data_IF_237861634698
#
_entry.id   IF_237861634698
#
_cell.length_a   1.000
_cell.length_b   1.000
_cell.length_c   1.000
_cell.angle_alpha   90.00
_cell.angle_beta   90.00
_cell.angle_gamma   90.00
#
_symmetry.space_group_name_H-M   'P 1'
#
loop_
_entity.id
_entity.type
_entity.pdbx_description
1 polymer ?
#
# COMPACT_ATOMS: atom_id res chain seq x y z
N UNK A 1 38.80 21.28 16.79
CA UNK A 1 37.43 21.57 16.77
C UNK A 1 37.38 22.63 15.78
N UNK A 2 35.75 22.61 14.77
CA UNK A 2 35.83 22.81 13.49
C UNK A 2 34.64 23.24 13.77
N UNK A 3 34.08 24.91 13.73
CA UNK A 3 32.94 25.44 14.00
C UNK A 3 32.76 25.97 12.47
N UNK A 4 31.86 25.60 11.80
CA UNK A 4 30.76 26.21 10.48
C UNK A 4 30.03 27.40 11.26
N UNK A 5 29.63 28.35 10.28
CA UNK A 5 28.36 29.30 10.18
C UNK A 5 27.20 28.96 9.11
N UNK A 6 26.25 29.00 9.62
CA UNK A 6 25.04 28.41 8.89
C UNK A 6 24.13 29.17 8.33
N UNK A 7 23.75 29.36 6.79
CA UNK A 7 22.92 30.65 6.19
C UNK A 7 22.07 30.09 6.10
N UNK A 8 20.81 30.92 6.74
CA UNK A 8 19.00 30.95 6.37
C UNK A 8 18.85 31.47 5.03
N UNK A 9 18.24 30.73 4.47
CA UNK A 9 17.28 31.57 3.82
C UNK A 9 16.07 31.67 4.34
N UNK A 10 15.97 32.89 3.93
CA UNK A 10 14.48 33.92 4.10
C UNK A 10 13.87 33.69 2.62
N UNK A 11 12.24 33.57 2.80
CA UNK A 11 11.48 34.13 1.53
C UNK A 11 10.92 35.12 1.61
N UNK A 12 10.71 35.62 0.35
CA UNK A 12 10.06 36.98 0.72
C UNK A 12 8.90 37.00 -0.37
N UNK A 13 7.58 36.84 -0.04
CA UNK A 13 6.16 36.91 -1.14
C UNK A 13 6.31 38.26 -1.25
N UNK A 14 6.28 38.81 -2.40
CA UNK A 14 5.54 40.32 -2.87
C UNK A 14 6.19 40.45 -4.20
N UNK A 15 4.91 39.84 -5.38
CA UNK A 15 4.98 40.15 -6.77
C UNK A 15 3.98 39.36 -7.18
N UNK A 16 2.74 38.99 -6.82
CA UNK A 16 1.69 38.77 -7.95
C UNK A 16 0.71 40.18 -8.21
N UNK A 17 0.68 40.33 -9.33
CA UNK A 17 -0.68 40.66 -9.82
C UNK A 17 -0.12 41.64 -11.88
N UNK A 18 -0.85 41.06 -12.69
CA UNK A 18 -1.10 41.39 -13.67
C UNK A 18 -0.38 41.63 -14.87
N UNK A 19 -0.14 40.38 -15.81
CA UNK A 19 -0.63 40.74 -17.68
C UNK A 19 -0.73 39.55 -18.23
N UNK A 20 -1.36 38.74 -19.00
CA UNK A 20 -1.10 38.12 -19.90
C UNK A 20 -1.54 38.62 -21.07
N UNK A 21 -1.42 38.20 -22.38
CA UNK A 21 -1.19 36.72 -23.16
C UNK A 21 -0.05 37.15 -23.72
N UNK A 22 0.29 35.99 -24.62
CA UNK A 22 0.45 35.83 -26.06
C UNK A 22 2.68 35.65 -26.58
N UNK A 23 2.52 34.11 -26.91
CA UNK A 23 3.74 34.04 -27.58
C UNK A 23 4.69 33.03 -26.71
N UNK A 24 4.61 31.72 -27.73
CA UNK A 24 6.16 30.72 -27.49
C UNK A 24 7.08 31.20 -27.55
N UNK A 25 7.91 30.57 -26.61
CA UNK A 25 9.71 30.51 -26.65
C UNK A 25 10.19 29.68 -25.98
N UNK A 26 10.55 29.00 -27.18
CA UNK A 26 11.76 27.57 -26.14
C UNK A 26 12.88 28.26 -25.69
N UNK A 27 13.36 28.54 -24.72
CA UNK A 27 14.69 28.82 -24.21
C UNK A 27 15.67 27.57 -24.33
N UNK A 28 16.26 27.44 -25.15
CA UNK A 28 17.60 26.66 -24.95
C UNK A 28 18.75 27.39 -24.43
N UNK A 29 19.35 26.97 -23.54
CA UNK A 29 20.64 27.63 -22.61
C UNK A 29 21.79 27.55 -23.37
N UNK A 30 22.41 26.98 -24.19
CA UNK A 30 24.30 27.65 -24.48
C UNK A 30 24.84 27.68 -23.49
N UNK A 31 26.26 27.05 -22.81
CA UNK A 31 26.87 28.07 -22.00
C UNK A 31 28.06 28.51 -22.67
N UNK A 32 27.91 29.85 -22.36
CA UNK A 32 29.39 30.88 -22.61
C UNK A 32 30.62 30.95 -21.72
N UNK A 33 31.30 30.00 -22.45
CA UNK A 33 33.13 30.23 -22.29
C UNK A 33 33.70 31.55 -23.05
N UNK A 34 33.36 32.31 -22.09
CA UNK A 34 34.45 33.37 -23.03
C UNK A 34 35.35 34.23 -21.86
N UNK A 35 36.78 33.52 -21.99
CA UNK A 35 38.21 33.98 -21.74
C UNK A 35 38.16 35.42 -20.92
N UNK A 36 38.53 35.49 -20.17
CA UNK A 36 39.05 37.29 -19.78
C UNK A 36 40.46 37.44 -19.83
N UNK A 37 40.81 38.39 -20.68
CA UNK A 37 42.10 38.42 -21.09
C UNK A 37 42.60 39.41 -20.52
N UNK A 38 43.65 39.63 -19.68
CA UNK A 38 44.15 40.62 -19.00
C UNK A 38 45.49 41.36 -19.93
N UNK A 39 45.51 42.23 -20.44
CA UNK A 39 46.68 43.48 -19.54
C UNK A 39 46.27 44.04 -20.84
N UNK A 40 46.52 45.59 -20.21
CA UNK A 40 46.60 47.04 -20.87
C UNK A 40 47.50 47.50 -21.13
N UNK A 41 48.05 48.34 -22.21
CA UNK A 41 49.05 49.31 -22.68
C UNK A 41 50.62 48.45 -22.94
N UNK A 42 50.53 49.18 -24.13
CA UNK A 42 52.34 49.99 -24.56
C UNK A 42 51.69 50.65 -25.99
N UNK A 43 51.87 52.56 -25.63
CA UNK A 43 52.21 53.24 -26.72
C UNK A 43 53.49 53.08 -27.49
N UNK A 44 53.86 53.48 -28.65
CA UNK A 44 54.91 53.82 -29.14
C UNK A 44 56.61 54.25 -28.27
N UNK A 45 57.54 53.42 -28.60
CA UNK A 45 59.00 54.10 -28.70
C UNK A 45 59.88 53.84 -29.07
N UNK A 46 60.66 53.92 -30.31
CA UNK A 46 62.07 54.10 -30.62
C UNK A 46 63.04 53.22 -30.03
N UNK A 47 63.94 52.24 -30.98
CA UNK A 47 65.24 52.18 -30.84
C UNK A 47 65.62 51.02 -29.98
N UNK A 48 66.62 50.39 -30.72
CA UNK A 48 67.89 49.27 -30.90
C UNK A 48 68.20 48.39 -29.92
N UNK A 49 69.09 47.21 -30.60
CA UNK A 49 69.77 46.23 -30.05
C UNK A 49 70.08 45.35 -28.54
N UNK A 50 70.19 44.25 -29.11
CA UNK A 50 71.33 43.35 -28.20
C UNK A 50 71.27 43.06 -26.57
N UNK A 51 71.49 41.70 -26.67
CA UNK A 51 71.66 40.71 -25.65
C UNK A 51 70.36 40.13 -24.70
N UNK A 52 70.87 38.43 -24.96
CA UNK A 52 70.93 37.86 -24.26
C UNK A 52 70.47 37.56 -22.82
N UNK A 53 69.50 36.92 -22.18
CA UNK A 53 69.67 35.72 -20.91
C UNK A 53 68.93 34.90 -20.41
N UNK A 54 69.25 33.30 -21.06
CA UNK A 54 68.86 31.81 -20.79
C UNK A 54 68.05 32.64 -19.23
N UNK A 55 66.90 31.36 -19.17
CA UNK A 55 66.30 31.47 -18.23
C UNK A 55 65.16 29.76 -18.40
N UNK A 56 65.87 28.81 -18.38
CA UNK A 56 65.18 27.56 -18.19
C UNK A 56 63.80 27.77 -17.73
N UNK A 57 62.61 27.15 -18.40
CA UNK A 57 61.08 26.95 -17.29
C UNK A 57 61.20 25.33 -17.29
N UNK A 58 60.77 24.79 -16.61
CA UNK A 58 60.29 23.76 -16.44
C UNK A 58 58.55 23.41 -16.93
N UNK A 59 58.60 22.38 -18.07
CA UNK A 59 56.92 22.25 -18.62
C UNK A 59 56.42 21.48 -17.36
N UNK A 60 55.09 22.35 -17.01
CA UNK A 60 54.17 22.43 -16.60
C UNK A 60 53.17 20.87 -16.97
N UNK A 61 52.81 19.66 -16.75
CA UNK A 61 51.86 18.87 -17.61
C UNK A 61 50.89 19.30 -17.09
N UNK A 62 49.94 20.04 -17.85
CA UNK A 62 48.99 20.12 -17.65
C UNK A 62 48.04 18.95 -17.10
N UNK A 63 47.96 18.46 -15.87
CA UNK A 63 46.56 17.61 -15.68
C UNK A 63 45.64 17.85 -16.56
N UNK A 64 45.00 17.67 -17.18
CA UNK A 64 43.64 17.90 -17.94
C UNK A 64 42.54 16.94 -17.41
N UNK A 65 41.88 17.38 -16.09
CA UNK A 65 41.09 17.07 -15.22
C UNK A 65 39.90 16.83 -16.28
N UNK A 66 39.65 15.88 -16.82
CA UNK A 66 38.54 15.79 -18.12
C UNK A 66 37.49 15.15 -17.34
N UNK A 67 36.10 16.08 -16.33
CA UNK A 67 35.36 16.48 -16.19
C UNK A 67 34.31 15.42 -17.29
N UNK A 68 34.34 14.13 -17.04
CA UNK A 68 33.57 13.04 -17.70
C UNK A 68 32.25 13.47 -16.79
N UNK A 69 31.52 14.19 -16.94
CA UNK A 69 30.00 14.12 -17.43
C UNK A 69 29.65 12.81 -17.22
N UNK A 70 29.37 11.83 -15.68
CA UNK A 70 29.02 10.88 -15.85
C UNK A 70 27.49 10.84 -15.88
N UNK A 71 27.09 10.48 -17.05
CA UNK A 71 25.99 10.46 -17.28
C UNK A 71 25.01 9.20 -16.00
N UNK A 72 24.69 9.59 -15.05
CA UNK A 72 23.70 8.59 -14.24
C UNK A 72 23.15 7.69 -15.25
N UNK A 73 23.87 5.95 -14.72
CA UNK A 73 23.51 4.82 -15.44
C UNK A 73 22.19 4.41 -14.98
N UNK A 74 21.76 5.10 -13.82
CA UNK A 74 19.87 4.78 -14.16
C UNK A 74 18.59 4.99 -14.35
N UNK A 75 18.53 3.90 -15.10
CA UNK A 75 17.29 4.65 -16.08
C UNK A 75 16.40 5.30 -15.62
N UNK A 76 16.10 6.49 -16.14
CA UNK A 76 15.19 7.25 -15.65
C UNK A 76 13.88 6.70 -15.51
N UNK A 77 13.64 5.70 -16.43
CA UNK A 77 12.26 5.13 -16.15
C UNK A 77 11.74 4.27 -15.12
N UNK A 78 12.98 3.74 -14.51
CA UNK A 78 12.32 2.21 -13.70
C UNK A 78 12.32 3.17 -11.78
N UNK A 79 12.99 4.56 -12.26
CA UNK A 79 13.07 5.28 -11.19
C UNK A 79 11.42 5.53 -10.65
N UNK A 80 11.14 6.48 -11.91
CA UNK A 80 9.79 6.99 -12.27
C UNK A 80 8.71 6.34 -12.01
N UNK A 81 8.65 4.73 -12.43
CA UNK A 81 7.56 3.84 -12.72
C UNK A 81 7.72 3.15 -11.33
N UNK A 82 8.72 2.93 -10.46
CA UNK A 82 8.91 2.74 -9.15
C UNK A 82 8.16 3.93 -8.18
N UNK A 83 8.53 4.65 -8.45
CA UNK A 83 7.96 6.33 -7.91
C UNK A 83 6.50 6.13 -7.76
N UNK A 84 5.79 6.08 -9.39
CA UNK A 84 4.47 6.05 -9.18
C UNK A 84 3.84 4.71 -8.94
N UNK A 85 4.03 3.52 -8.92
CA UNK A 85 3.43 2.26 -8.09
C UNK A 85 3.82 2.79 -6.80
N UNK A 86 4.64 3.04 -5.86
CA UNK A 86 4.72 2.87 -5.04
C UNK A 86 3.96 3.87 -4.18
N UNK A 87 3.70 4.95 -4.41
CA UNK A 87 2.82 6.31 -4.05
C UNK A 87 1.34 6.08 -4.05
N UNK A 88 0.90 4.94 -5.12
CA UNK A 88 -0.32 4.78 -5.13
C UNK A 88 -0.66 3.43 -4.05
N UNK A 89 0.41 2.90 -3.74
CA UNK A 89 0.35 1.94 -2.56
C UNK A 89 0.45 2.61 -1.24
N UNK A 90 0.68 3.91 -1.21
CA UNK A 90 1.39 4.55 0.01
C UNK A 90 0.07 5.30 0.20
N UNK A 91 -0.74 5.97 -0.82
CA UNK A 91 -2.04 6.53 -0.62
C UNK A 91 -2.78 5.23 -0.15
N UNK A 92 -2.99 4.50 -0.75
CA UNK A 92 -3.97 3.16 -0.18
C UNK A 92 -4.04 2.85 1.07
N UNK A 93 -2.52 2.56 1.92
CA UNK A 93 -2.16 2.35 2.67
C UNK A 93 -2.27 3.05 3.93
N UNK A 94 -2.62 4.52 3.41
CA UNK A 94 -2.96 5.67 4.57
C UNK A 94 -4.79 5.59 4.43
N UNK A 95 -5.41 5.43 3.39
CA UNK A 95 -6.95 5.27 3.54
C UNK A 95 -7.34 4.10 4.19
N UNK A 96 -6.72 2.95 3.94
CA UNK A 96 -7.27 1.79 4.27
C UNK A 96 -6.90 1.63 6.11
N UNK A 97 -5.92 2.60 6.34
CA UNK A 97 -5.34 3.12 7.71
C UNK A 97 -6.59 4.23 8.78
N UNK A 98 -6.71 5.12 7.80
CA UNK A 98 -7.58 6.16 8.31
C UNK A 98 -9.21 5.40 8.54
N UNK A 99 -9.83 4.55 7.48
CA UNK A 99 -10.93 3.73 7.52
C UNK A 99 -10.83 2.73 8.88
N UNK A 100 -9.60 2.01 9.28
CA UNK A 100 -9.55 1.41 10.40
C UNK A 100 -9.66 2.17 11.21
N UNK A 101 -9.38 3.30 11.77
CA UNK A 101 -9.23 3.86 12.84
C UNK A 101 -10.37 4.35 13.12
N UNK A 102 -11.39 5.10 11.87
CA UNK A 102 -12.67 5.63 11.80
C UNK A 102 -13.78 4.43 12.58
N UNK A 103 -13.10 3.14 12.21
CA UNK A 103 -14.13 1.82 12.66
C UNK A 103 -13.87 1.72 13.96
N UNK A 104 -12.45 1.90 14.08
CA UNK A 104 -12.23 1.10 15.59
C UNK A 104 -12.41 2.66 16.75
N UNK A 105 -12.81 3.60 15.79
CA UNK A 105 -13.12 4.78 17.34
C UNK A 105 -14.85 4.75 17.55
N UNK A 106 -15.84 4.36 16.39
CA UNK A 106 -16.59 4.37 16.12
C UNK A 106 -17.15 2.72 17.20
N UNK A 107 -16.60 1.72 17.19
CA UNK A 107 -16.46 0.48 17.73
C UNK A 107 -16.67 0.81 19.45
N UNK A 108 -15.11 1.60 19.96
CA UNK A 108 -14.59 1.49 20.76
C UNK A 108 -16.07 2.79 21.79
N UNK A 109 -16.43 3.61 20.97
CA UNK A 109 -17.16 4.59 21.67
C UNK A 109 -18.93 3.68 22.00
N UNK A 110 -19.14 2.78 21.20
CA UNK A 110 -20.08 2.02 21.61
C UNK A 110 -19.74 1.27 22.75
N UNK A 111 -18.35 0.15 22.67
CA UNK A 111 -18.11 -0.59 23.68
C UNK A 111 -17.73 -0.37 24.82
N UNK A 112 -17.48 1.18 25.36
CA UNK A 112 -17.01 1.35 26.64
C UNK A 112 -18.39 1.01 27.96
N UNK A 113 -19.43 0.13 27.59
CA UNK A 113 -20.11 -0.35 28.47
C UNK A 113 -20.18 -1.68 28.43
N UNK A 114 -19.08 -2.80 28.11
CA UNK A 114 -19.71 -4.30 27.72
C UNK A 114 -18.10 -4.92 27.53
N UNK A 115 -16.94 -4.26 27.09
CA UNK A 115 -15.93 -5.51 26.39
C UNK A 115 -14.58 -5.55 27.12
N UNK A 116 -14.35 -4.50 28.20
CA UNK A 116 -12.62 -4.27 29.17
C UNK A 116 -12.83 -5.90 29.57
N UNK A 117 -13.39 -7.15 29.62
CA UNK A 117 -13.45 -8.14 30.54
C UNK A 117 -13.44 -9.96 29.78
N UNK A 118 -13.17 -9.46 28.27
CA UNK A 118 -12.57 -11.09 27.86
C UNK A 118 -11.41 -10.90 26.98
N UNK A 119 -10.36 -10.87 27.96
CA UNK A 119 -8.72 -11.24 27.44
C UNK A 119 -8.84 -12.01 26.00
N UNK A 120 -8.21 -11.92 24.65
CA UNK A 120 -7.26 -12.64 24.15
C UNK A 120 -8.05 -12.25 22.36
N UNK A 121 -9.51 -11.53 22.06
CA UNK A 121 -9.40 -11.27 20.67
C UNK A 121 -8.82 -10.31 19.89
N UNK A 122 -7.76 -9.43 20.25
CA UNK A 122 -7.21 -8.29 19.68
C UNK A 122 -7.50 -8.50 18.48
N UNK A 123 -6.61 -9.74 17.72
CA UNK A 123 -6.61 -10.10 16.51
C UNK A 123 -7.78 -10.52 15.84
N UNK A 124 -8.52 -10.67 16.51
CA UNK A 124 -9.88 -11.08 15.67
C UNK A 124 -11.25 -9.67 15.33
N UNK A 125 -10.69 -8.75 15.87
CA UNK A 125 -11.68 -7.44 15.61
C UNK A 125 -11.28 -6.99 13.64
N UNK A 126 -11.50 -7.56 12.72
CA UNK A 126 -12.10 -6.72 11.46
C UNK A 126 -11.18 -5.27 11.84
N UNK A 127 -11.71 -4.59 12.33
CA UNK A 127 -11.40 -2.83 12.53
C UNK A 127 -9.97 -2.78 12.64
N UNK A 128 -9.47 -3.18 13.76
CA UNK A 128 -7.96 -3.67 14.12
C UNK A 128 -7.08 -4.09 13.02
N UNK A 129 -7.25 -5.11 12.43
CA UNK A 129 -6.91 -5.75 11.18
C UNK A 129 -6.67 -4.28 10.02
N UNK A 130 -7.85 -4.33 9.48
CA UNK A 130 -7.46 -3.09 8.39
C UNK A 130 -6.75 -1.36 9.14
N UNK A 131 -6.34 -1.36 10.02
CA UNK A 131 -5.11 -0.34 10.73
C UNK A 131 -4.02 -1.12 10.69
N UNK A 132 -3.42 -2.34 11.45
CA UNK A 132 -2.32 -2.73 10.82
C UNK A 132 -2.11 -3.19 9.59
N UNK A 133 -2.83 -3.68 8.90
CA UNK A 133 -2.43 -4.18 7.37
C UNK A 133 -1.98 -2.55 6.80
N UNK A 134 -3.18 -1.24 6.70
CA UNK A 134 -3.01 -0.28 6.64
C UNK A 134 -1.83 0.72 7.30
N UNK A 135 -1.45 0.75 7.73
CA UNK A 135 -0.34 1.46 8.28
C UNK A 135 1.58 0.74 8.16
N UNK A 136 0.95 -0.86 8.14
CA UNK A 136 2.05 -1.50 6.99
C UNK A 136 2.33 -1.07 6.01
N UNK A 137 1.31 -1.23 5.38
CA UNK A 137 1.50 -0.91 3.74
C UNK A 137 1.79 0.89 3.89
N UNK A 138 1.36 1.63 4.85
CA UNK A 138 1.98 2.96 4.47
C UNK A 138 3.45 3.55 4.71
N UNK A 139 4.05 2.61 5.72
CA UNK A 139 5.53 2.16 6.09
C UNK A 139 6.22 2.22 4.35
N UNK A 140 5.55 1.07 4.38
CA UNK A 140 6.44 -0.16 2.97
C UNK A 140 6.60 1.01 1.83
N UNK A 141 4.87 1.53 1.64
CA UNK A 141 4.89 2.41 0.40
C UNK A 141 6.00 3.84 0.71
N UNK A 142 6.20 4.37 1.67
CA UNK A 142 6.74 5.37 2.03
C UNK A 142 8.32 4.95 2.08
N UNK A 143 8.86 4.18 2.33
CA UNK A 143 9.89 3.58 2.50
C UNK A 143 10.76 3.63 0.87
N UNK A 144 9.79 3.13 -0.22
CA UNK A 144 9.57 2.27 -1.60
C UNK A 144 10.27 4.03 -2.35
N UNK A 145 8.97 5.04 -1.38
CA UNK A 145 8.58 6.75 -2.33
C UNK A 145 10.35 7.05 -2.04
N UNK A 146 10.80 7.21 -0.69
CA UNK A 146 11.52 8.05 -0.54
C UNK A 146 12.61 7.46 -0.96
N UNK A 147 12.79 5.53 -0.86
CA UNK A 147 14.21 5.32 -0.97
C UNK A 147 14.51 5.72 -2.59
N UNK A 148 13.31 5.83 -3.42
CA UNK A 148 14.00 5.65 -4.79
C UNK A 148 14.07 7.12 -5.23
N UNK A 149 13.45 8.02 -4.72
CA UNK A 149 13.71 9.88 -5.13
C UNK A 149 15.21 9.94 -4.61
N UNK A 150 15.55 9.71 -3.10
CA UNK A 150 16.57 10.07 -2.79
C UNK A 150 17.48 9.11 -2.60
N UNK A 151 17.73 8.33 -3.50
CA UNK A 151 18.28 6.76 -3.38
C UNK A 151 19.08 6.45 -2.43
N UNK A 152 18.32 6.35 -1.45
CA UNK A 152 18.71 6.04 -0.42
C UNK A 152 18.84 4.14 -0.34
N UNK A 153 20.06 4.01 0.48
CA UNK A 153 20.00 2.26 -0.39
C UNK A 153 19.86 1.39 1.22
N UNK A 154 19.53 2.01 2.52
CA UNK A 154 19.01 1.57 3.80
C UNK A 154 17.09 1.50 3.66
N UNK A 155 16.91 2.55 2.79
CA UNK A 155 15.34 2.86 2.83
C UNK A 155 14.94 1.10 1.23
N UNK A 156 16.11 1.13 0.23
CA UNK A 156 15.57 0.39 -0.67
C UNK A 156 15.44 -0.85 -0.08
N UNK A 157 16.25 -1.03 0.57
CA UNK A 157 16.73 -2.40 1.34
C UNK A 157 15.63 -2.70 2.04
N UNK A 158 15.38 -1.87 3.35
CA UNK A 158 14.02 -2.09 3.81
C UNK A 158 12.86 -2.66 3.63
N UNK A 159 12.42 -1.87 2.37
CA UNK A 159 11.30 -1.94 1.12
C UNK A 159 11.52 -3.53 0.87
N UNK A 160 12.63 -3.40 -0.23
CA UNK A 160 12.82 -4.96 -0.67
C UNK A 160 12.73 -6.40 0.08
N UNK A 161 13.20 -5.84 1.14
CA UNK A 161 13.34 -6.60 2.68
C UNK A 161 11.74 -7.23 3.17
N UNK A 162 11.18 -6.30 2.62
CA UNK A 162 9.20 -6.15 3.53
C UNK A 162 9.01 -6.85 2.43
N UNK A 163 8.87 -6.72 1.58
CA UNK A 163 8.62 -7.00 0.45
C UNK A 163 8.93 -8.84 0.05
N UNK A 164 9.93 -9.08 0.12
CA UNK A 164 10.56 -10.53 0.58
C UNK A 164 9.33 -11.38 1.34
N UNK A 165 9.68 -10.84 2.86
CA UNK A 165 8.78 -11.12 3.78
C UNK A 165 7.59 -11.78 3.46
N UNK A 166 7.08 -10.84 2.79
CA UNK A 166 5.23 -10.71 2.56
C UNK A 166 5.47 -11.83 1.73
N UNK A 167 6.13 -11.90 0.19
CA UNK A 167 5.89 -12.84 -0.85
C UNK A 167 6.49 -14.31 0.10
N UNK A 168 7.26 -14.07 0.99
CA UNK A 168 7.40 -15.93 1.75
C UNK A 168 6.07 -16.24 2.52
N UNK A 169 5.92 -15.47 3.49
CA UNK A 169 4.74 -15.00 4.53
C UNK A 169 3.10 -15.47 3.48
N UNK A 170 3.15 -15.17 2.42
CA UNK A 170 2.33 -15.17 1.50
C UNK A 170 1.71 -17.17 0.82
N UNK A 171 3.23 -17.53 -0.05
CA UNK A 171 3.29 -18.56 -0.24
C UNK A 171 3.03 -19.50 0.78
N UNK A 172 3.68 -19.44 2.53
CA UNK A 172 3.29 -20.21 3.36
C UNK A 172 1.80 -20.12 3.77
N UNK A 173 1.26 -19.35 3.56
CA UNK A 173 -0.12 -18.73 4.09
C UNK A 173 -0.92 -19.93 3.21
N UNK A 174 -0.74 -19.47 1.72
CA UNK A 174 -2.01 -20.52 0.28
C UNK A 174 -1.19 -21.70 0.61
N UNK A 175 -0.31 -22.13 1.00
CA UNK A 175 0.23 -23.46 0.83
C UNK A 175 -0.39 -24.15 2.37
N UNK A 176 -0.60 -23.76 3.65
CA UNK A 176 -1.17 -24.08 4.89
C UNK A 176 -3.17 -24.20 4.97
N UNK A 177 -3.33 -23.21 3.73
CA UNK A 177 -4.68 -23.25 3.70
C UNK A 177 -5.55 -24.20 2.37
N UNK A 178 -4.53 -24.39 1.67
CA UNK A 178 -4.68 -25.52 0.85
C UNK A 178 -4.50 -27.17 1.85
N UNK A 179 -3.59 -27.22 1.77
CA UNK A 179 -3.09 -28.73 3.15
C UNK A 179 -4.56 -28.86 4.09
N UNK A 180 -5.14 -27.45 4.78
CA UNK A 180 -5.82 -27.58 5.88
C UNK A 180 -7.37 -27.02 5.68
N UNK A 181 -7.67 -26.85 4.33
CA UNK A 181 -8.73 -26.53 3.70
C UNK A 181 -10.38 -26.84 4.50
N UNK A 182 -9.94 -28.59 4.67
CA UNK A 182 -11.32 -28.89 5.91
C UNK A 182 -11.28 -28.92 7.14
N UNK A 183 -10.23 -27.86 7.79
CA UNK A 183 -10.49 -27.74 9.13
C UNK A 183 -10.78 -26.24 8.81
N UNK A 184 -10.13 -25.70 8.14
CA UNK A 184 -10.59 -23.91 7.47
C UNK A 184 -11.87 -24.08 7.11
N UNK A 185 -12.57 -24.76 6.86
CA UNK A 185 -14.18 -24.92 6.04
C UNK A 185 -14.54 -24.81 7.50
N UNK A 186 -14.81 -25.89 8.56
CA UNK A 186 -15.22 -26.38 9.82
C UNK A 186 -15.00 -25.62 10.44
N UNK A 187 -14.01 -24.88 10.87
CA UNK A 187 -13.23 -23.81 11.80
C UNK A 187 -13.98 -22.14 11.31
N UNK A 188 -14.28 -22.05 9.69
CA UNK A 188 -15.18 -20.92 9.18
C UNK A 188 -16.76 -21.36 9.78
N UNK A 189 -17.38 -22.62 9.30
CA UNK A 189 -18.57 -22.84 9.73
C UNK A 189 -19.47 -22.72 11.46
N UNK A 190 -18.15 -22.96 11.94
CA UNK A 190 -18.26 -22.71 13.62
C UNK A 190 -18.60 -21.12 13.78
N UNK A 191 -17.39 -20.33 13.10
CA UNK A 191 -17.48 -18.97 13.30
C UNK A 191 -18.72 -17.89 12.67
N UNK A 192 -19.06 -18.67 11.80
CA UNK A 192 -20.81 -18.38 10.75
C UNK A 192 -21.37 -18.64 11.42
N UNK A 193 -21.91 -19.74 12.77
CA UNK A 193 -22.94 -20.32 13.53
C UNK A 193 -22.77 -19.13 15.02
N UNK A 194 -21.40 -18.84 15.36
CA UNK A 194 -21.47 -18.01 16.34
C UNK A 194 -21.93 -16.32 15.99
N UNK A 195 -21.80 -15.58 14.75
CA UNK A 195 -22.33 -14.73 14.03
C UNK A 195 -23.90 -14.74 13.88
N UNK A 196 -24.15 -16.03 13.94
CA UNK A 196 -26.02 -16.26 13.97
C UNK A 196 -26.38 -16.23 14.98
N UNK A 197 -26.05 -16.48 15.82
CA UNK A 197 -25.98 -16.43 17.68
C UNK A 197 -26.59 -14.91 18.10
N UNK A 198 -25.28 -14.43 17.55
CA UNK A 198 -24.89 -12.92 17.63
C UNK A 198 -25.57 -11.63 17.21
N UNK A 199 -26.79 -12.18 16.29
CA UNK A 199 -26.98 -11.13 15.07
C UNK A 199 -27.57 -10.01 15.62
N UNK A 200 -27.93 -10.29 16.87
CA UNK A 200 -29.20 -9.02 17.11
C UNK A 200 -28.19 -8.33 18.71
N UNK A 201 -26.93 -8.71 18.84
CA UNK A 201 -26.07 -7.94 19.92
C UNK A 201 -25.36 -6.59 19.26
N UNK A 202 -24.79 -6.81 17.52
CA UNK A 202 -24.27 -5.61 17.15
C UNK A 202 -24.78 -5.34 15.64
N UNK A 203 -25.53 -4.30 15.56
CA UNK A 203 -26.22 -3.08 14.21
C UNK A 203 -25.07 -3.53 13.29
N UNK A 204 -23.76 -3.66 13.24
CA UNK A 204 -22.67 -4.20 11.88
C UNK A 204 -22.82 -5.22 11.62
N UNK A 205 -22.89 -6.38 12.53
CA UNK A 205 -22.89 -7.77 12.16
C UNK A 205 -24.14 -7.82 11.63
N UNK A 206 -25.24 -7.45 12.07
CA UNK A 206 -26.68 -7.49 11.52
C UNK A 206 -26.54 -7.20 10.43
N UNK A 207 -26.08 -5.74 9.65
CA UNK A 207 -26.41 -5.31 8.59
C UNK A 207 -25.46 -6.04 7.73
N UNK A 208 -24.26 -6.52 7.82
CA UNK A 208 -23.06 -7.37 7.20
C UNK A 208 -24.02 -8.98 6.73
N UNK A 209 -24.40 -9.32 7.67
CA UNK A 209 -25.20 -10.09 7.80
C UNK A 209 -26.57 -10.58 6.59
N UNK A 210 -27.24 -9.68 6.66
CA UNK A 210 -28.16 -8.70 5.87
C UNK A 210 -27.94 -8.56 4.56
N UNK A 211 -26.79 -7.71 4.28
CA UNK A 211 -26.21 -7.73 2.70
C UNK A 211 -25.80 -9.03 2.39
N UNK A 212 -25.12 -9.91 3.00
CA UNK A 212 -24.74 -11.21 2.35
C UNK A 212 -26.08 -11.82 1.75
N UNK A 213 -26.96 -11.98 2.60
CA UNK A 213 -28.30 -13.08 2.44
C UNK A 213 -29.28 -12.08 1.33
N UNK A 214 -28.99 -11.20 1.57
CA UNK A 214 -30.16 -10.45 0.38
C UNK A 214 -29.70 -9.52 -0.57
N UNK A 215 -28.23 -9.43 -1.03
CA UNK A 215 -27.79 -8.54 -1.89
C UNK A 215 -26.95 -9.53 -2.31
N UNK A 216 -26.01 -10.31 -2.22
CA UNK A 216 -24.82 -10.67 -2.50
C UNK A 216 -25.20 -12.40 -2.80
N UNK A 217 -25.54 -13.42 -1.81
CA UNK A 217 -25.70 -14.71 -2.33
C UNK A 217 -27.03 -15.33 -2.32
N UNK A 218 -27.71 -14.67 -1.83
CA UNK A 218 -29.60 -14.82 -2.25
C UNK A 218 -29.47 -16.27 -1.26
N UNK A 219 -29.15 -16.14 0.08
CA UNK A 219 -29.25 -17.42 0.42
C UNK A 219 -29.76 -17.58 2.14
N UNK A 220 -29.67 -17.84 2.78
CA UNK A 220 -30.58 -17.70 3.96
C UNK A 220 -29.84 -18.58 5.33
N UNK A 221 -29.19 -18.67 6.64
CA UNK A 221 -28.65 -18.78 7.20
C UNK A 221 -27.17 -19.82 7.13
N UNK A 222 -26.59 -20.79 7.72
CA UNK A 222 -25.43 -21.10 7.63
C UNK A 222 -24.90 -22.23 6.58
N UNK A 223 -25.91 -23.49 6.83
CA UNK A 223 -25.83 -24.35 5.77
C UNK A 223 -27.33 -24.55 5.17
N UNK A 224 -28.39 -23.80 6.00
CA UNK A 224 -29.86 -23.75 5.53
C UNK A 224 -30.54 -22.73 6.79
N UNK A 225 -31.75 -22.36 6.28
CA UNK A 225 -32.22 -21.80 7.02
C UNK A 225 -32.54 -22.11 8.27
N UNK A 226 -32.83 -22.83 9.41
CA UNK A 226 -32.79 -23.60 10.45
C UNK A 226 -32.03 -23.37 11.61
N UNK A 227 -30.52 -22.81 10.79
CA UNK A 227 -29.93 -22.20 11.59
C UNK A 227 -29.81 -21.24 12.55
N UNK A 228 -31.29 -20.15 12.22
CA UNK A 228 -31.96 -19.73 12.72
C UNK A 228 -32.53 -19.78 13.95
N UNK A 229 -32.78 -21.20 13.96
CA UNK A 229 -33.55 -21.87 15.31
C UNK A 229 -32.34 -21.74 16.57
N UNK A 230 -31.09 -21.32 16.09
CA UNK A 230 -29.74 -21.44 17.27
C UNK A 230 -29.61 -19.96 17.46
N UNK A 231 -30.49 -18.67 17.42
CA UNK A 231 -30.43 -17.55 17.62
C UNK A 231 -31.44 -17.45 18.58
N UNK A 232 -31.10 -17.13 19.71
CA UNK A 232 -32.38 -16.58 21.24
C UNK A 232 -33.67 -15.44 20.23
N UNK A 233 -33.54 -14.81 19.19
CA UNK A 233 -34.97 -14.00 18.88
C UNK A 233 -35.82 -15.01 18.17
N UNK A 234 -35.21 -15.46 17.20
CA UNK A 234 -35.69 -16.71 16.32
C UNK A 234 -36.00 -17.68 16.73
N UNK A 235 -35.67 -18.35 17.84
CA UNK A 235 -35.90 -19.83 18.23
C UNK A 235 -37.38 -19.87 18.54
N UNK A 236 -37.76 -20.93 18.12
CA UNK A 236 -39.52 -21.18 18.46
C UNK A 236 -39.56 -20.93 20.03
N UNK A 237 -38.91 -21.56 20.71
CA UNK A 237 -38.78 -21.71 22.27
C UNK A 237 -39.25 -19.70 23.05
N UNK A 238 -38.35 -19.25 22.07
CA UNK A 238 -38.19 -17.39 22.36
C UNK A 238 -39.98 -16.70 22.42
N UNK A 239 -40.79 -17.80 21.86
CA UNK A 239 -42.48 -17.78 21.81
C UNK A 239 -42.62 -17.35 22.92
N UNK A 240 -42.45 -18.31 24.30
CA UNK A 240 -42.58 -18.15 25.49
C UNK A 240 -42.38 -17.30 26.18
N UNK A 241 -40.99 -16.59 25.85
CA UNK A 241 -40.56 -14.78 26.47
C UNK A 241 -41.22 -13.95 25.68
N UNK A 242 -41.89 -13.97 24.77
CA UNK A 242 -42.64 -13.15 23.92
C UNK A 242 -41.38 -12.33 22.60
N UNK A 243 -40.49 -13.38 22.14
CA UNK A 243 -40.07 -12.86 21.23
C UNK A 243 -41.12 -12.68 19.54
N UNK A 244 -40.79 -11.95 18.90
CA UNK A 244 -41.73 -11.16 18.22
C UNK A 244 -41.46 -11.83 16.70
N UNK A 245 -40.09 -12.66 16.91
CA UNK A 245 -39.50 -13.23 15.36
C UNK A 245 -39.54 -14.72 15.89
N UNK A 246 -39.81 -15.02 16.69
CA UNK A 246 -40.00 -16.58 17.23
C UNK A 246 -40.23 -16.97 16.10
N UNK A 247 -40.26 -18.31 15.86
CA UNK A 247 -40.28 -19.57 14.97
C UNK A 247 -40.13 -18.69 13.30
N UNK A 248 -39.13 -17.74 13.49
CA UNK A 248 -38.73 -17.08 12.07
C UNK A 248 -37.52 -16.90 11.72
N UNK A 249 -36.84 -16.54 10.65
CA UNK A 249 -35.96 -16.14 10.19
C UNK A 249 -36.25 -14.67 9.77
N UNK A 250 -34.68 -13.73 9.60
CA UNK A 250 -34.87 -12.33 9.39
C UNK A 250 -35.38 -11.82 7.84
N UNK A 251 -35.66 -10.54 7.71
CA UNK A 251 -36.25 -10.41 6.86
C UNK A 251 -35.54 -10.40 5.08
N UNK A 252 -33.81 -10.59 5.72
CA UNK A 252 -33.10 -10.54 4.67
C UNK A 252 -32.98 -11.64 3.72
N UNK A 253 -33.63 -12.57 4.77
CA UNK A 253 -33.51 -14.23 4.00
C UNK A 253 -35.03 -14.14 3.10
N UNK A 254 -35.55 -13.22 3.15
CA UNK A 254 -36.87 -13.17 2.10
C UNK A 254 -36.16 -13.05 0.65
N UNK A 255 -37.28 -13.29 -0.20
CA UNK A 255 -36.79 -13.52 -1.53
C UNK A 255 -37.14 -12.22 -2.34
N UNK A 256 -36.50 -11.27 -2.76
CA UNK A 256 -36.53 -9.97 -3.75
C UNK A 256 -38.82 -9.61 -4.13
N UNK A 257 -38.83 -10.91 -5.02
CA UNK A 257 -39.90 -10.91 -5.41
C UNK A 257 -41.05 -10.79 -4.30
N UNK A 258 -41.22 -11.13 -3.45
CA UNK A 258 -42.03 -11.03 -2.07
C UNK A 258 -42.14 -9.74 -0.89
N UNK A 259 -40.55 -9.28 -0.99
CA UNK A 259 -40.21 -8.33 -0.27
C UNK A 259 -40.69 -6.82 0.06
N UNK A 260 -41.09 -6.75 -1.33
CA UNK A 260 -41.21 -5.32 -1.63
C UNK A 260 -43.35 -5.28 -1.31
N UNK A 261 -43.58 -6.55 -0.71
CA UNK A 261 -45.29 -6.33 -0.30
C UNK A 261 -45.42 -6.85 0.78
N UNK A 262 -44.17 -7.38 1.44
CA UNK A 262 -44.77 -8.47 3.04
C UNK A 262 -43.43 -8.31 3.61
N UNK A 263 -43.00 -7.38 4.31
CA UNK A 263 -41.69 -7.69 5.00
C UNK A 263 -41.58 -8.35 6.30
N UNK A 264 -43.10 -8.92 6.31
CA UNK A 264 -43.25 -10.31 7.15
C UNK A 264 -42.93 -11.76 6.71
N UNK A 265 -42.32 -11.58 5.13
CA UNK A 265 -41.92 -13.10 4.78
C UNK A 265 -41.35 -13.67 5.65
N UNK A 266 -40.79 -13.69 6.65
CA UNK A 266 -39.70 -14.94 7.45
C UNK A 266 -40.68 -15.01 8.76
N UNK A 267 -41.56 -14.69 8.78
CA UNK A 267 -42.07 -15.09 10.31
C UNK A 267 -42.62 -16.75 10.21
N UNK A 268 -42.83 -17.51 11.28
CA UNK A 268 -43.29 -18.82 11.01
C UNK A 268 -42.61 -19.23 10.43
N UNK A 269 -41.89 -19.00 9.07
CA UNK A 269 -40.94 -20.33 8.23
C UNK A 269 -40.43 -21.13 8.90
N UNK A 270 -40.28 -21.74 10.19
CA UNK A 270 -39.71 -22.47 11.21
C UNK A 270 -41.03 -23.84 11.66
N UNK A 271 -42.00 -23.38 11.59
CA UNK A 271 -43.21 -23.93 11.69
C UNK A 271 -42.86 -25.36 10.98
N UNK A 272 -43.57 -26.64 11.17
CA UNK A 272 -43.50 -27.52 10.77
C UNK A 272 -44.85 -27.64 9.21
N UNK A 273 -45.69 -26.76 9.31
CA UNK A 273 -46.46 -26.52 8.31
C UNK A 273 -46.20 -25.15 7.68
N UNK A 274 -44.53 -24.59 7.59
CA UNK A 274 -44.47 -23.31 6.78
C UNK A 274 -44.26 -23.83 5.37
N UNK A 275 -44.82 -22.29 5.25
CA UNK A 275 -44.84 -21.97 3.85
C UNK A 275 -43.28 -21.48 3.54
N UNK A 276 -42.25 -22.19 2.52
CA UNK A 276 -41.24 -21.75 2.77
C UNK A 276 -40.60 -20.86 0.98
N UNK A 277 -41.93 -20.95 0.35
CA UNK A 277 -41.13 -20.31 -1.09
C UNK A 277 -41.01 -19.04 -0.85
N UNK A 278 -41.26 -18.11 0.29
CA UNK A 278 -41.10 -16.85 0.33
C UNK A 278 -39.47 -16.31 0.84
N UNK A 279 -39.12 -17.20 1.05
CA UNK A 279 -37.81 -17.41 1.28
C UNK A 279 -36.63 -17.90 0.64
N UNK A 280 -35.35 -17.64 0.92
CA UNK A 280 -34.43 -18.55 0.72
C UNK A 280 -34.05 -19.44 1.45
N UNK A 281 -33.97 -20.67 1.13
CA UNK A 281 -33.82 -21.96 2.11
C UNK A 281 -32.51 -22.69 2.05
N UNK A 282 -31.60 -22.35 0.71
CA UNK A 282 -30.14 -22.93 0.54
C UNK A 282 -29.45 -22.23 1.92
N UNK A 283 -28.27 -22.56 2.63
CA UNK A 283 -27.37 -21.59 3.03
C UNK A 283 -26.76 -21.14 2.41
N UNK A 284 -25.85 -20.16 3.23
CA UNK A 284 -24.99 -19.27 2.94
C UNK A 284 -23.51 -19.68 2.55
N UNK A 285 -23.09 -20.58 2.97
CA UNK A 285 -21.95 -21.28 3.31
C UNK A 285 -21.79 -22.54 1.52
N UNK A 286 -23.14 -22.96 1.71
CA UNK A 286 -22.73 -23.99 0.37
C UNK A 286 -23.11 -23.47 -0.74
N UNK A 287 -23.92 -21.64 -0.96
CA UNK A 287 -23.60 -20.93 -1.71
C UNK A 287 -22.57 -20.36 -2.24
N UNK A 288 -21.38 -20.02 -0.88
CA UNK A 288 -20.34 -19.17 -1.25
C UNK A 288 -19.50 -19.90 -1.66
N UNK A 289 -19.43 -21.65 -1.45
CA UNK A 289 -18.08 -22.38 -2.01
C UNK A 289 -18.35 -22.38 -3.42
N UNK A 290 -20.27 -22.72 -3.85
CA UNK A 290 -20.10 -22.78 -5.12
C UNK A 290 -20.03 -21.39 -6.32
N UNK A 291 -20.27 -20.40 -5.27
CA UNK A 291 -19.38 -18.95 -6.06
C UNK A 291 -18.36 -18.83 -6.17
N UNK A 292 -17.22 -19.39 -5.10
CA UNK A 292 -15.88 -19.56 -5.54
C UNK A 292 -15.40 -20.35 -6.37
N UNK A 293 -15.94 -21.56 -6.41
CA UNK A 293 -15.90 -22.56 -7.37
C UNK A 293 -16.16 -22.02 -8.98
N UNK A 294 -17.12 -21.28 -9.26
CA UNK A 294 -17.58 -20.86 -10.50
C UNK A 294 -16.34 -19.60 -10.86
N UNK A 295 -15.44 -19.30 -9.78
CA UNK A 295 -14.85 -17.90 -9.87
C UNK A 295 -13.48 -18.11 -9.31
N UNK A 296 -13.39 -18.98 -9.42
CA UNK A 296 -11.85 -19.78 -8.97
C UNK A 296 -10.67 -18.83 -9.82
N UNK A 297 -10.96 -19.33 -11.59
CA UNK A 297 -10.58 -19.00 -12.48
C UNK A 297 -9.86 -17.24 -12.47
N UNK A 298 -10.85 -16.14 -12.35
CA UNK A 298 -10.44 -14.89 -11.93
C UNK A 298 -9.77 -14.49 -10.93
N UNK A 299 -10.08 -15.05 -9.92
CA UNK A 299 -9.36 -15.12 -8.77
C UNK A 299 -7.95 -15.26 -8.68
N UNK A 300 -7.33 -16.64 -9.10
CA UNK A 300 -6.64 -16.85 -9.24
C UNK A 300 -5.47 -16.10 -10.20
N UNK A 301 -5.97 -16.01 -11.79
CA UNK A 301 -5.34 -15.09 -11.91
C UNK A 301 -4.73 -13.48 -11.63
N UNK A 302 -5.85 -12.80 -10.94
CA UNK A 302 -5.65 -11.76 -9.85
C UNK A 302 -4.24 -12.20 -8.74
N UNK A 303 -4.46 -12.86 -8.33
CA UNK A 303 -3.26 -13.52 -7.07
C UNK A 303 -1.74 -13.71 -8.13
N UNK A 304 -2.07 -14.11 -8.89
CA UNK A 304 -0.48 -14.15 -9.66
C UNK A 304 -0.09 -12.90 -10.35
N UNK A 305 -0.49 -12.08 -10.83
CA UNK A 305 -0.40 -10.76 -11.55
C UNK A 305 0.18 -10.25 -10.13
N UNK A 306 -0.62 -9.92 -8.99
CA UNK A 306 -0.02 -9.08 -7.74
C UNK A 306 0.75 -9.88 -7.80
N UNK A 307 1.75 -11.23 -7.21
CA UNK A 307 2.52 -11.95 -7.13
C UNK A 307 3.65 -11.66 -8.19
N UNK A 308 3.52 -11.75 -9.42
CA UNK A 308 4.63 -11.11 -10.26
C UNK A 308 4.71 -9.76 -10.14
N UNK A 309 3.78 -8.77 -9.85
CA UNK A 309 4.06 -7.23 -9.37
C UNK A 309 5.12 -7.13 -8.38
N UNK A 310 4.81 -7.68 -6.83
CA UNK A 310 5.42 -7.86 -5.98
C UNK A 310 7.22 -8.41 -6.09
N UNK A 311 7.00 -9.46 -7.06
CA UNK A 311 8.67 -9.78 -7.44
C UNK A 311 9.07 -8.95 -8.30
N UNK A 312 8.86 -8.33 -9.69
CA UNK A 312 8.97 -7.04 -10.21
C UNK A 312 9.46 -5.67 -9.41
N UNK A 313 8.87 -5.53 -8.34
CA UNK A 313 9.16 -4.28 -7.44
C UNK A 313 10.51 -4.60 -6.77
N UNK A 314 10.22 -5.79 -5.81
CA UNK A 314 11.62 -6.78 -5.69
C UNK A 314 13.03 -6.50 -6.20
N UNK A 315 13.04 -7.37 -7.83
CA UNK A 315 13.78 -6.93 -8.89
C UNK A 315 14.27 -5.11 -9.06
N UNK A 316 13.64 -5.02 -9.21
CA UNK A 316 13.78 -3.19 -9.28
C UNK A 316 14.27 -2.24 -8.52
N UNK A 317 13.74 -2.99 -6.96
CA UNK A 317 14.48 -1.88 -5.88
C UNK A 317 15.87 -2.52 -5.63
N UNK A 318 16.10 -3.81 -5.81
CA UNK A 318 17.58 -4.22 -5.80
C UNK A 318 18.65 -4.15 -6.92
N UNK A 319 17.98 -3.81 -8.41
CA UNK A 319 18.29 -3.39 -9.58
C UNK A 319 18.89 -1.94 -8.75
N UNK A 320 18.09 -1.02 -8.86
CA UNK A 320 18.21 0.33 -7.99
C UNK A 320 19.42 0.50 -7.35
N UNK A 321 19.04 -0.72 -6.28
CA UNK A 321 19.95 -0.28 -5.03
C UNK A 321 21.71 -0.59 -5.46
N UNK A 322 21.82 -1.48 -6.31
CA UNK A 322 22.46 -2.50 -6.58
C UNK A 322 23.44 -0.72 -7.68
N UNK A 323 23.13 -0.40 -8.33
CA UNK A 323 23.26 0.78 -9.42
C UNK A 323 23.74 1.60 -8.20
N UNK A 324 23.20 2.44 -7.51
CA UNK A 324 23.47 3.20 -6.62
C UNK A 324 25.05 3.11 -5.96
N UNK A 325 24.79 1.38 -5.37
CA UNK A 325 25.84 1.45 -4.80
C UNK A 325 27.31 1.29 -5.82
N UNK A 326 27.15 0.75 -7.31
CA UNK A 326 28.49 0.80 -7.76
C UNK A 326 28.76 2.27 -8.44
N UNK A 327 27.44 2.83 -8.34
CA UNK A 327 27.81 4.51 -8.90
C UNK A 327 28.61 5.05 -7.48
N UNK A 328 28.21 4.62 -6.28
CA UNK A 328 28.80 5.26 -5.05
C UNK A 328 30.38 5.10 -4.95
N UNK A 329 30.60 3.51 -5.01
CA UNK A 329 32.18 2.28 -5.39
C UNK A 329 32.93 3.86 -6.61
N UNK A 330 31.94 4.24 -7.49
CA UNK A 330 32.84 4.84 -9.03
C UNK A 330 33.72 6.20 -8.25
N UNK A 331 32.65 7.13 -7.20
CA UNK A 331 33.28 7.94 -7.31
C UNK A 331 34.33 8.32 -5.98
N UNK A 332 34.33 6.87 -4.97
CA UNK A 332 35.16 6.65 -4.22
C UNK A 332 36.43 6.80 -4.87
N UNK A 333 36.59 5.85 -5.70
CA UNK A 333 37.90 5.60 -6.56
C UNK A 333 38.11 6.59 -6.59
N UNK A 334 37.59 7.70 -7.77
CA UNK A 334 38.01 9.09 -8.24
C UNK A 334 38.43 9.94 -6.97
N UNK A 335 38.00 9.85 -5.88
CA UNK A 335 38.07 10.73 -4.99
C UNK A 335 39.43 10.62 -4.01
N UNK A 336 39.69 9.25 -3.78
CA UNK A 336 40.97 8.70 -2.87
C UNK A 336 41.99 7.97 -3.88
N UNK A 337 42.33 8.39 -5.04
CA UNK A 337 43.30 7.70 -6.14
C UNK A 337 45.20 7.54 -5.83
N UNK A 338 45.57 7.95 -4.12
CA UNK A 338 46.74 8.37 -4.09
C UNK A 338 46.91 7.57 -2.67
N UNK A 339 45.95 6.05 -2.21
CA UNK A 339 46.20 5.15 -1.08
C UNK A 339 47.17 4.35 -1.83
N UNK A 340 46.43 3.49 -2.91
CA UNK A 340 46.87 2.40 -3.81
C UNK A 340 48.51 2.85 -4.77
N UNK A 341 49.03 4.17 -4.78
CA UNK A 341 50.56 4.06 -5.39
C UNK A 341 51.83 4.17 -4.10
N UNK A 342 51.43 4.10 -2.67
CA UNK A 342 52.20 4.08 -1.74
C UNK A 342 52.41 2.79 -0.91
N UNK A 343 51.65 1.75 -1.39
CA UNK A 343 51.48 -0.11 -1.12
C UNK A 343 52.08 -0.96 -1.83
N UNK A 344 53.12 -0.17 -2.74
CA UNK A 344 54.50 -1.41 -3.63
C UNK A 344 55.81 -0.09 -2.95
#
# INVERSE_FOLDING_TARGET
>A
MRTEPVTTCDMNINSIVRRLPNGYDTQRCHPTTRIQSSKRLTSLATTNDSDTLFSMAPRFHRVVRKTRRDESEISPCIKYLMFSFNILFWILGFMIAAIGIYAWIEKDTFDNFGRLTMGGTLFFDPALLFVLVGIFMFFIGFAGCVGSLRENTCLLLFFSFSLAVIFFAQLAFGTLVFIYREKVKNEGEKQLMIMIQSYRDDPDLQNMIDWIQRHWLHCCGVNNYRNWESNTYFNCSSKLVGSIEACGVPSSCCRLEYFHNNKQCGFGTLEPSAVTHMIYTEGCLPKASQWFERHILPVAIVIVILTVLQILSICFAQNLRNDILAQKAKWTWHTHPMMHYYRN
#
